data_IF_251692440024
#
_entry.id   IF_251692440024
#
_cell.length_a   1.000
_cell.length_b   1.000
_cell.length_c   1.000
_cell.angle_alpha   90.00
_cell.angle_beta   90.00
_cell.angle_gamma   90.00
#
_symmetry.space_group_name_H-M   'P 1'
#
loop_
_entity.id
_entity.type
_entity.pdbx_description
1 polymer ?
#
# COMPACT_ATOMS: atom_id res chain seq x y z
N UNK A 1 -26.24 44.55 -4.71
CA UNK A 1 -25.53 43.64 -5.57
C UNK A 1 -25.25 42.39 -3.92
N UNK A 2 -25.82 41.34 -5.15
CA UNK A 2 -25.25 40.01 -4.38
C UNK A 2 -23.96 39.74 -3.87
N UNK A 3 -23.70 39.04 -2.53
CA UNK A 3 -22.44 39.23 -2.56
C UNK A 3 -22.43 37.40 -2.92
N UNK A 4 -21.78 36.93 -3.73
CA UNK A 4 -21.57 35.92 -4.54
C UNK A 4 -21.04 34.90 -3.43
N UNK A 5 -21.24 33.59 -3.22
CA UNK A 5 -21.05 32.90 -2.36
C UNK A 5 -19.34 32.22 -2.50
N UNK A 6 -18.52 32.01 -1.34
CA UNK A 6 -17.27 32.06 -1.82
C UNK A 6 -17.19 30.15 -1.73
N UNK A 7 -17.17 29.92 -3.63
CA UNK A 7 -16.85 29.02 -3.87
C UNK A 7 -15.81 27.98 -4.14
N UNK A 8 -14.35 29.37 -3.76
CA UNK A 8 -13.19 29.27 -3.95
C UNK A 8 -12.61 28.29 -2.56
N UNK A 9 -12.94 29.29 -1.48
CA UNK A 9 -12.07 28.30 -0.35
C UNK A 9 -12.47 26.59 -0.09
N UNK A 10 -13.99 26.52 -0.14
CA UNK A 10 -14.31 25.40 0.12
C UNK A 10 -14.00 24.30 -1.19
N UNK A 11 -13.78 24.41 -2.25
CA UNK A 11 -12.60 24.00 -3.04
C UNK A 11 -11.81 23.75 -3.52
N UNK A 12 -10.70 24.29 -2.35
CA UNK A 12 -9.25 24.38 -2.34
C UNK A 12 -8.93 23.72 -0.85
N UNK A 13 -9.84 23.84 0.06
CA UNK A 13 -10.06 22.57 1.68
C UNK A 13 -9.64 21.59 0.90
N UNK A 14 -10.94 21.32 0.36
CA UNK A 14 -11.02 19.83 -0.16
C UNK A 14 -10.02 18.83 -0.89
N UNK A 15 -9.53 19.62 -1.72
CA UNK A 15 -8.24 19.89 -2.71
C UNK A 15 -6.94 19.23 -1.74
N UNK A 16 -6.98 20.29 -0.85
CA UNK A 16 -5.55 19.99 0.26
C UNK A 16 -5.49 19.15 0.84
N UNK A 17 -6.99 18.57 1.43
CA UNK A 17 -7.12 17.24 1.47
C UNK A 17 -7.00 16.16 1.21
N UNK A 18 -7.54 15.93 -0.15
CA UNK A 18 -7.29 15.11 -1.07
C UNK A 18 -5.90 15.03 -1.74
N UNK A 19 -4.68 15.92 -2.04
CA UNK A 19 -3.34 15.75 -1.77
C UNK A 19 -2.37 15.23 -1.08
N UNK A 20 -3.23 15.09 -0.05
CA UNK A 20 -1.99 14.46 1.22
C UNK A 20 -2.36 12.76 1.41
N UNK A 21 -3.04 12.44 0.42
CA UNK A 21 -3.42 11.21 0.75
C UNK A 21 -2.59 10.03 -0.08
N UNK A 22 -2.12 10.83 -1.33
CA UNK A 22 -1.85 10.21 -2.56
C UNK A 22 0.15 10.66 -2.98
N UNK A 23 0.80 11.14 -2.04
CA UNK A 23 1.95 11.01 -2.26
C UNK A 23 2.67 10.32 -1.61
N UNK A 24 2.17 8.88 -1.05
CA UNK A 24 3.43 8.07 -0.40
C UNK A 24 3.06 6.41 -0.26
N UNK A 25 2.28 6.44 -1.31
CA UNK A 25 1.55 4.93 -1.62
C UNK A 25 2.33 4.01 -2.69
N UNK A 26 4.15 3.91 -2.62
CA UNK A 26 4.35 2.53 -2.35
C UNK A 26 4.20 1.62 -1.58
N UNK A 27 4.20 1.91 -0.46
CA UNK A 27 4.08 1.25 0.51
C UNK A 27 2.90 0.31 0.84
N UNK A 28 1.65 0.66 0.51
CA UNK A 28 0.88 -0.51 0.43
C UNK A 28 0.47 -1.28 -0.32
N UNK A 29 1.48 -1.03 -1.49
CA UNK A 29 1.23 -2.41 -2.67
C UNK A 29 2.22 -3.54 -2.15
N UNK A 30 3.88 -2.87 -1.39
CA UNK A 30 4.38 -4.11 -0.83
C UNK A 30 3.67 -4.73 0.51
N UNK A 31 2.73 -4.19 0.99
CA UNK A 31 2.35 -5.00 2.32
C UNK A 31 1.08 -5.65 2.16
N UNK A 32 0.33 -5.91 0.62
CA UNK A 32 -0.53 -5.99 -0.34
C UNK A 32 -0.11 -7.28 -0.87
N UNK A 33 0.89 -6.98 -1.29
CA UNK A 33 1.63 -8.42 -1.65
C UNK A 33 2.72 -9.23 -0.61
N UNK A 34 2.96 -8.86 1.04
CA UNK A 34 2.77 -9.96 1.87
C UNK A 34 1.82 -10.31 2.08
N UNK A 35 0.69 -9.61 2.60
CA UNK A 35 -0.33 -10.18 2.88
C UNK A 35 -1.07 -11.10 1.91
N UNK A 36 -1.11 -10.68 0.34
CA UNK A 36 -1.56 -11.74 -0.53
C UNK A 36 -0.69 -13.10 -0.50
N UNK A 37 -0.02 -13.09 -0.26
CA UNK A 37 1.46 -14.55 0.22
C UNK A 37 1.07 -15.20 1.11
N UNK A 38 1.02 -14.23 2.26
CA UNK A 38 0.01 -14.75 4.01
C UNK A 38 -1.26 -15.37 3.26
N UNK A 39 -2.50 -15.09 2.69
CA UNK A 39 -3.51 -15.38 2.51
C UNK A 39 -3.39 -16.97 1.64
N UNK A 40 -2.33 -16.57 0.13
CA UNK A 40 -2.07 -17.30 -0.14
C UNK A 40 -1.45 -18.80 0.12
N UNK A 41 -0.69 -18.86 0.81
CA UNK A 41 0.14 -19.86 2.08
C UNK A 41 -1.29 -20.22 3.19
N UNK A 42 -2.09 -19.57 3.51
CA UNK A 42 -3.25 -20.06 4.35
C UNK A 42 -4.31 -21.20 3.63
N UNK A 43 -4.53 -20.75 2.21
CA UNK A 43 -5.12 -21.11 1.34
C UNK A 43 -4.97 -22.88 1.14
N UNK A 44 -3.75 -22.76 0.63
CA UNK A 44 -2.91 -23.81 0.52
C UNK A 44 -2.56 -24.74 1.33
N UNK A 45 -2.18 -24.25 2.82
CA UNK A 45 -2.10 -25.19 4.18
C UNK A 45 -3.51 -25.55 4.56
N UNK A 46 -4.31 -25.36 3.99
CA UNK A 46 -5.99 -25.77 4.31
C UNK A 46 -6.19 -26.86 2.87
N UNK A 47 -5.49 -26.50 1.72
CA UNK A 47 -5.94 -27.77 0.65
C UNK A 47 -4.84 -28.75 1.10
N UNK A 48 -4.24 -28.70 2.34
CA UNK A 48 -3.59 -29.99 2.67
C UNK A 48 -2.24 -29.81 1.37
N UNK A 49 -2.17 -28.84 0.97
CA UNK A 49 -0.26 -28.63 0.03
C UNK A 49 0.56 -27.86 0.61
N UNK A 50 1.17 -28.72 2.02
CA UNK A 50 1.95 -28.34 2.85
C UNK A 50 3.36 -27.21 1.82
N UNK A 51 3.70 -28.46 1.42
CA UNK A 51 5.14 -28.22 0.70
C UNK A 51 5.00 -26.40 -0.03
N UNK A 52 3.99 -26.58 -0.64
CA UNK A 52 3.95 -25.61 -1.21
C UNK A 52 3.40 -24.21 -0.60
N UNK A 53 2.63 -24.10 0.47
CA UNK A 53 2.36 -23.67 1.71
C UNK A 53 3.59 -22.44 2.06
N UNK A 54 4.19 -23.56 2.84
CA UNK A 54 5.48 -22.88 3.74
C UNK A 54 6.28 -22.27 2.52
N UNK A 55 6.30 -22.80 0.90
CA UNK A 55 7.73 -22.39 -0.07
C UNK A 55 6.58 -20.83 0.40
N UNK A 56 5.80 -20.36 -0.28
CA UNK A 56 4.25 -19.41 -0.64
C UNK A 56 4.38 -18.51 0.81
N UNK A 57 4.58 -18.74 2.14
CA UNK A 57 4.88 -18.64 3.01
C UNK A 57 5.66 -17.36 4.16
N UNK A 58 6.84 -17.88 3.04
CA UNK A 58 7.98 -17.90 3.39
C UNK A 58 8.57 -16.67 2.77
N UNK A 59 7.96 -16.00 1.46
CA UNK A 59 8.36 -14.52 0.54
C UNK A 59 7.92 -13.27 1.09
N UNK A 60 6.90 -13.07 2.17
CA UNK A 60 6.21 -11.92 2.62
C UNK A 60 7.46 -11.24 2.95
N UNK A 61 8.43 -11.58 3.95
CA UNK A 61 9.95 -10.66 4.36
C UNK A 61 10.75 -10.52 2.92
N UNK A 62 10.83 -11.19 1.56
CA UNK A 62 11.52 -10.64 0.75
C UNK A 62 11.15 -9.49 0.00
N UNK A 63 9.41 -9.61 0.24
CA UNK A 63 9.02 -8.55 -0.45
C UNK A 63 8.66 -7.07 0.23
N UNK A 64 8.41 -7.45 1.47
CA UNK A 64 8.58 -6.33 2.42
C UNK A 64 9.94 -5.68 2.26
N UNK A 65 10.73 -5.96 2.46
CA UNK A 65 12.40 -5.70 2.25
C UNK A 65 12.85 -5.41 1.25
N UNK A 66 12.29 -5.63 -0.08
CA UNK A 66 12.52 -4.88 -1.60
C UNK A 66 11.70 -4.14 -1.62
N UNK A 67 10.44 -3.54 -1.30
CA UNK A 67 9.76 -2.33 -1.06
C UNK A 67 10.30 -1.56 -0.28
N UNK A 68 10.79 -2.07 0.84
CA UNK A 68 11.45 -0.40 2.11
C UNK A 68 12.63 -0.66 1.41
N UNK A 69 13.68 -1.03 1.28
CA UNK A 69 14.46 -0.57 -0.01
C UNK A 69 14.57 0.03 -1.20
N UNK A 70 13.23 -0.01 -1.75
CA UNK A 70 13.14 0.99 -3.14
C UNK A 70 12.18 2.45 -2.11
N UNK A 71 11.89 2.07 -1.12
CA UNK A 71 11.75 3.54 -0.23
C UNK A 71 12.77 4.43 0.39
N UNK A 72 13.72 3.59 0.92
CA UNK A 72 14.90 4.16 1.75
C UNK A 72 16.05 4.72 0.43
N UNK A 73 16.10 4.02 -0.51
CA UNK A 73 17.12 4.20 -1.87
C UNK A 73 16.16 5.94 -2.34
N UNK A 74 15.09 5.69 -2.47
CA UNK A 74 14.15 7.03 -3.52
C UNK A 74 14.05 7.92 -2.32
N UNK A 75 14.49 7.86 -0.98
CA UNK A 75 14.41 8.73 0.03
C UNK A 75 15.55 9.34 0.21
N UNK A 76 17.12 8.70 -0.53
CA UNK A 76 18.46 9.39 0.01
C UNK A 76 18.51 9.97 -0.82
N UNK A 77 17.90 10.62 -2.42
CA UNK A 77 18.17 11.04 -3.46
C UNK A 77 16.89 12.74 -3.31
#
# INVERSE_FOLDING_TARGET
MAKSPDITSNARDVQSQYFRVTDDVPEEVWYWAALGSIIVSALLFVSNKRDWSIFVGQWPPTFLLFGLFHKLLHQEH
#
